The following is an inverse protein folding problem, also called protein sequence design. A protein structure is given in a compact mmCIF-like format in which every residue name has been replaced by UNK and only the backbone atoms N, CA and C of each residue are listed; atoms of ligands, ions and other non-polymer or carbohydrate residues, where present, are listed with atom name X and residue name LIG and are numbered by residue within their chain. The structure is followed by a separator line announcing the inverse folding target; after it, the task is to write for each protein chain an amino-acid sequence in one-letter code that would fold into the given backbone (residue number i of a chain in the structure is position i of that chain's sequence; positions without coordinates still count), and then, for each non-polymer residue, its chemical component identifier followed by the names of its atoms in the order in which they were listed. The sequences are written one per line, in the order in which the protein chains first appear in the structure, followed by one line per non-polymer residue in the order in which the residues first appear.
data_IF_542684121605
#
_entry.id   IF_542684121605
#
_cell.length_a   1.000
_cell.length_b   1.000
_cell.length_c   1.000
_cell.angle_alpha   90.00
_cell.angle_beta   90.00
_cell.angle_gamma   90.00
#
_symmetry.space_group_name_H-M   'P 1'
#
loop_
_entity.id
_entity.type
_entity.pdbx_description
1 polymer ?
#
# COMPACT_ATOMS: atom_id res chain seq x y z
N UNK A 1 21.44 -17.37 8.34
CA UNK A 1 20.10 -17.90 8.84
C UNK A 1 19.82 -17.92 10.33
N UNK A 2 18.49 -17.29 10.26
CA UNK A 2 17.93 -17.10 11.63
C UNK A 2 17.63 -18.48 12.17
N UNK A 3 18.10 -18.45 13.42
CA UNK A 3 17.68 -20.17 14.44
C UNK A 3 16.20 -19.78 14.49
N UNK A 4 15.57 -20.81 14.15
CA UNK A 4 13.88 -21.18 15.02
C UNK A 4 13.67 -20.90 16.32
N UNK A 5 14.43 -21.18 17.24
CA UNK A 5 14.38 -20.52 18.53
C UNK A 5 14.34 -19.18 18.53
N UNK A 6 15.49 -18.48 18.31
CA UNK A 6 15.18 -16.83 17.64
C UNK A 6 13.51 -16.18 17.37
N UNK A 7 12.73 -17.25 16.13
CA UNK A 7 11.71 -17.04 15.53
C UNK A 7 10.72 -16.96 16.46
N UNK A 8 10.63 -17.87 17.50
CA UNK A 8 9.70 -18.18 18.41
C UNK A 8 9.99 -17.15 19.63
N UNK A 9 10.97 -16.60 19.97
CA UNK A 9 10.87 -15.60 21.10
C UNK A 9 11.04 -14.46 20.71
N UNK A 10 11.17 -13.74 19.31
CA UNK A 10 11.07 -12.38 19.20
C UNK A 10 9.71 -11.65 19.08
N UNK A 11 9.89 -10.47 19.89
CA UNK A 11 8.97 -9.57 20.26
C UNK A 11 8.74 -8.34 18.84
N UNK A 12 9.76 -8.67 18.14
CA UNK A 12 9.27 -7.67 16.87
C UNK A 12 7.85 -7.99 16.06
N UNK A 13 7.38 -6.54 15.90
CA UNK A 13 5.56 -6.76 15.35
C UNK A 13 5.36 -7.61 14.28
N UNK A 14 6.60 -7.40 13.18
CA UNK A 14 5.85 -8.10 12.11
C UNK A 14 5.76 -9.57 12.11
N UNK A 15 6.66 -10.38 12.66
CA UNK A 15 6.78 -11.78 13.35
C UNK A 15 5.33 -12.19 14.30
N UNK A 16 5.40 -11.04 15.23
CA UNK A 16 3.84 -11.46 16.22
C UNK A 16 2.66 -11.25 15.35
N UNK A 17 2.55 -10.16 14.75
CA UNK A 17 1.70 -10.41 13.73
C UNK A 17 1.02 -11.62 12.73
N UNK A 18 2.39 -12.02 12.04
CA UNK A 18 2.33 -12.84 11.14
C UNK A 18 2.47 -14.16 12.01
N UNK A 19 1.94 -15.17 13.28
CA UNK A 19 2.51 -15.89 13.81
C UNK A 19 0.66 -15.38 14.52
N UNK A 20 0.13 -14.35 14.85
CA UNK A 20 -1.40 -14.21 15.22
C UNK A 20 -1.81 -14.68 13.62
N UNK A 21 -1.54 -14.31 12.51
CA UNK A 21 -2.70 -14.64 11.41
C UNK A 21 -2.53 -16.01 10.99
N UNK A 22 -1.44 -16.64 11.05
CA UNK A 22 -0.93 -17.85 10.79
C UNK A 22 -2.14 -18.76 11.90
N UNK A 23 -1.78 -18.58 13.00
CA UNK A 23 -3.03 -18.81 14.22
C UNK A 23 -4.48 -18.84 14.09
N UNK A 24 -5.08 -17.67 13.66
CA UNK A 24 -6.46 -17.30 13.46
C UNK A 24 -7.00 -17.38 12.20
N UNK A 25 -6.07 -17.69 11.26
CA UNK A 25 -6.58 -17.96 9.98
C UNK A 25 -5.99 -19.15 9.06
N UNK A 26 -5.94 -19.91 9.95
CA UNK A 26 -5.01 -21.50 9.67
C UNK A 26 -6.36 -22.06 8.72
N UNK A 27 -7.32 -22.50 9.11
CA UNK A 27 -8.17 -23.04 8.21
C UNK A 27 -8.70 -22.26 6.66
N UNK A 28 -8.49 -21.01 6.66
CA UNK A 28 -9.11 -19.80 5.30
C UNK A 28 -7.90 -20.00 4.67
N UNK A 29 -6.25 -20.13 5.42
CA UNK A 29 -4.87 -19.96 4.27
C UNK A 29 -4.53 -21.47 3.80
N UNK A 30 -5.07 -22.98 4.98
CA UNK A 30 -4.98 -23.99 4.15
C UNK A 30 -5.85 -24.33 3.36
N UNK A 31 -7.51 -23.54 3.31
CA UNK A 31 -8.28 -23.56 2.40
C UNK A 31 -7.79 -23.16 0.82
N UNK A 32 -6.68 -21.92 0.96
CA UNK A 32 -6.86 -21.27 -0.29
C UNK A 32 -5.19 -21.63 -0.66
N UNK A 33 -4.35 -22.07 -0.01
CA UNK A 33 -3.03 -22.59 0.09
C UNK A 33 -1.91 -21.18 -0.57
N UNK A 34 -2.23 -20.35 -0.03
CA UNK A 34 -1.74 -18.68 -0.12
C UNK A 34 -1.91 -17.72 0.69
N UNK A 35 -1.42 -16.83 1.46
CA UNK A 35 -1.13 -16.04 2.00
C UNK A 35 -1.25 -14.59 1.20
N UNK A 36 -2.53 -13.61 1.35
CA UNK A 36 -2.98 -12.79 0.11
C UNK A 36 -2.90 -11.57 1.37
N UNK A 37 -1.82 -10.47 1.26
CA UNK A 37 -1.63 -9.19 1.83
C UNK A 37 -2.17 -8.17 1.26
N UNK A 38 -2.80 -6.98 2.16
CA UNK A 38 -3.17 -5.89 0.96
C UNK A 38 -2.57 -4.49 1.33
N UNK A 39 -1.94 -3.87 0.74
CA UNK A 39 -1.70 -2.64 1.21
C UNK A 39 -2.73 -1.55 0.08
N UNK A 40 -2.58 -0.08 0.53
CA UNK A 40 -2.97 0.87 -0.18
C UNK A 40 -2.79 1.67 0.12
N UNK A 41 -2.97 2.58 -1.72
CA UNK A 41 -2.48 4.11 -2.02
C UNK A 41 -3.56 4.92 -2.29
N UNK A 42 -4.13 5.93 -2.00
CA UNK A 42 -4.73 7.13 -2.01
C UNK A 42 -3.89 8.02 -2.75
N UNK A 43 -4.13 8.34 -4.41
CA UNK A 43 -3.38 8.93 -5.14
C UNK A 43 -3.62 10.63 -5.37
N UNK A 44 -3.30 10.63 -4.14
CA UNK A 44 -4.36 12.22 -3.99
C UNK A 44 -2.95 13.30 -3.98
N UNK A 45 -1.81 12.65 -4.18
CA UNK A 45 -0.67 13.56 -4.38
C UNK A 45 0.26 13.14 -4.30
N UNK A 46 1.50 13.80 -4.83
CA UNK A 46 3.16 13.31 -4.84
C UNK A 46 2.96 12.22 -3.55
N UNK A 47 3.68 11.20 -3.85
CA UNK A 47 4.28 10.29 -3.01
C UNK A 47 5.26 10.67 -2.30
N UNK A 48 4.89 10.12 -0.64
CA UNK A 48 5.98 11.02 0.28
C UNK A 48 5.99 9.69 1.18
N UNK A 49 7.23 9.65 2.61
CA UNK A 49 7.50 8.56 3.30
C UNK A 49 6.12 8.26 4.09
N UNK A 50 5.02 8.82 4.13
CA UNK A 50 3.56 7.95 4.52
C UNK A 50 3.22 7.23 3.65
N UNK A 51 3.19 7.45 1.72
CA UNK A 51 2.75 6.29 1.34
C UNK A 51 3.96 5.24 1.38
N UNK A 52 5.73 5.46 1.56
CA UNK A 52 6.09 4.20 1.30
C UNK A 52 5.64 3.51 2.56
N UNK A 53 5.87 4.21 3.85
CA UNK A 53 5.21 3.35 4.70
C UNK A 53 4.20 2.76 4.75
N UNK A 54 3.46 2.47 4.17
CA UNK A 54 2.44 1.73 3.70
C UNK A 54 2.86 0.24 3.47
N UNK A 55 3.61 0.86 2.34
CA UNK A 55 4.32 -0.47 1.27
C UNK A 55 5.24 -1.18 2.56
N UNK A 56 6.04 -0.43 2.73
CA UNK A 56 7.34 -1.23 3.99
C UNK A 56 6.89 -1.75 5.05
N UNK A 57 5.58 -1.57 5.62
CA UNK A 57 4.90 -2.35 6.40
C UNK A 57 4.44 -3.44 5.94
N UNK A 58 3.74 -4.12 5.06
CA UNK A 58 3.10 -4.73 4.50
C UNK A 58 4.59 -5.39 3.84
N UNK A 59 5.63 -4.89 3.36
CA UNK A 59 6.55 -6.16 3.39
C UNK A 59 7.65 -6.79 4.25
N UNK A 60 7.69 -5.97 5.32
CA UNK A 60 8.27 -6.58 6.56
C UNK A 60 7.12 -7.84 7.25
N UNK A 61 5.98 -7.65 6.90
CA UNK A 61 5.03 -8.76 6.90
C UNK A 61 5.30 -10.16 6.12
N UNK A 62 5.41 -9.50 5.06
CA UNK A 62 6.00 -10.94 3.70
C UNK A 62 7.03 -11.50 4.59
N UNK A 63 7.89 -10.36 4.65
CA UNK A 63 9.35 -11.24 5.18
C UNK A 63 9.37 -12.18 6.66
N UNK A 64 8.25 -11.46 6.99
CA UNK A 64 8.57 -12.33 8.93
C UNK A 64 7.46 -13.92 8.34
N UNK A 65 6.59 -13.86 6.95
CA UNK A 65 5.88 -14.71 6.79
C UNK A 65 6.65 -15.96 5.75
N UNK A 66 7.97 -15.53 5.34
CA UNK A 66 9.29 -16.13 4.33
C UNK A 66 9.53 -16.94 5.29
N UNK A 67 9.90 -16.94 6.70
CA UNK A 67 10.83 -17.15 7.93
C UNK A 67 9.70 -17.91 8.42
N UNK A 68 8.46 -17.91 8.47
CA UNK A 68 7.29 -19.15 9.44
C UNK A 68 6.40 -20.13 8.31
N UNK A 69 6.67 -19.83 7.31
CA UNK A 69 5.94 -20.98 6.59
C UNK A 69 6.65 -21.06 5.06
N UNK A 70 6.44 -21.94 4.55
CA UNK A 70 6.66 -22.32 2.76
C UNK A 70 5.17 -21.73 1.77
N UNK A 71 4.46 -21.28 2.56
CA UNK A 71 3.35 -20.80 1.65
C UNK A 71 3.51 -19.73 1.07
N UNK A 72 2.70 -19.52 -0.32
CA UNK A 72 2.91 -18.68 -1.34
C UNK A 72 2.55 -17.34 -0.44
N UNK A 73 3.02 -16.11 -0.40
CA UNK A 73 2.39 -15.41 -0.10
C UNK A 73 2.47 -13.79 -1.01
N UNK A 74 1.45 -12.88 -1.59
CA UNK A 74 1.53 -12.14 -2.52
C UNK A 74 1.05 -10.80 -1.84
N UNK A 75 1.30 -10.25 -2.39
CA UNK A 75 0.22 -8.40 -2.34
C UNK A 75 -0.18 -8.10 -2.85
N UNK A 76 -1.19 -7.37 -2.81
CA UNK A 76 -2.55 -6.65 -3.85
C UNK A 76 -1.97 -5.10 -3.33
N UNK A 77 -1.41 -4.25 -4.04
CA UNK A 77 -1.58 -2.87 -3.85
C UNK A 77 -2.80 -2.44 -4.46
N UNK A 78 -4.01 -2.00 -4.06
CA UNK A 78 -5.15 -1.19 -3.91
C UNK A 78 -4.74 0.34 -4.25
N UNK A 79 -5.22 0.29 -5.01
CA UNK A 79 -5.28 2.36 -5.52
C UNK A 79 -7.08 3.17 -5.28
N UNK A 80 -6.75 3.81 -4.63
CA UNK A 80 -8.13 4.26 -4.31
C UNK A 80 -8.11 5.73 -4.86
N UNK A 81 -8.07 5.29 -6.19
CA UNK A 81 -8.47 6.77 -7.40
C UNK A 81 -9.66 7.13 -7.44
N UNK A 82 -10.58 6.11 -7.18
CA UNK A 82 -12.48 7.54 -6.85
C UNK A 82 -11.99 7.76 -5.87
N UNK A 83 -11.31 8.17 -5.05
CA UNK A 83 -11.55 8.73 -3.75
C UNK A 83 -11.91 10.41 -4.19
N UNK A 84 -12.30 11.32 -3.61
CA UNK A 84 -12.48 13.06 -3.81
C UNK A 84 -10.73 13.47 -3.51
N UNK A 85 -10.83 14.37 -4.45
CA UNK A 85 -9.65 15.29 -4.22
C UNK A 85 -10.32 15.72 -2.77
N UNK A 86 -9.74 16.14 -1.62
CA UNK A 86 -10.31 16.26 -0.39
C UNK A 86 -9.56 18.30 -0.14
N UNK A 87 -8.13 18.11 -1.04
CA UNK A 87 -7.81 19.49 -0.56
C UNK A 87 -6.62 19.23 -1.49
N UNK A 88 -5.89 20.69 -1.62
CA UNK A 88 -4.68 21.32 -2.28
C UNK A 88 -4.06 20.93 -2.29
N UNK A 89 -2.84 20.04 -2.97
CA UNK A 89 -1.75 20.00 -2.21
C UNK A 89 -0.65 20.97 -2.04
N UNK A 90 -0.32 21.70 -1.02
CA UNK A 90 1.01 22.76 -1.35
C UNK A 90 1.93 22.89 -2.29
N UNK A 91 2.64 21.60 -2.92
CA UNK A 91 3.86 21.18 -3.56
C UNK A 91 3.14 21.13 -4.92
N UNK A 92 2.14 21.37 -5.61
CA UNK A 92 1.40 20.97 -7.34
C UNK A 92 1.22 22.18 -7.47
N UNK A 93 1.59 22.06 -9.24
CA UNK A 93 1.22 23.41 -9.73
C UNK A 93 0.03 23.92 -10.37
N UNK A 94 -0.79 24.51 -10.92
CA UNK A 94 -1.86 24.94 -10.92
C UNK A 94 -2.98 24.56 -10.06
N UNK A 95 -2.70 25.22 -8.40
CA UNK A 95 -3.32 25.25 -7.51
C UNK A 95 -5.46 25.92 -7.69
N UNK A 96 -5.26 26.50 -8.53
CA UNK A 96 -6.68 26.94 -9.10
C UNK A 96 -7.45 26.04 -9.76
N UNK A 97 -6.76 25.65 -10.29
CA UNK A 97 -7.25 24.42 -11.43
C UNK A 97 -7.86 23.07 -10.07
N UNK A 98 -6.78 22.69 -9.16
CA UNK A 98 -7.41 21.70 -8.38
C UNK A 98 -8.54 21.96 -7.41
N UNK A 99 -8.67 23.49 -6.97
CA UNK A 99 -9.80 24.37 -6.15
C UNK A 99 -10.84 24.21 -6.37
N UNK A 100 -11.27 24.54 -8.05
CA UNK A 100 -12.16 24.09 -8.77
C UNK A 100 -12.89 22.42 -9.33
N UNK A 101 -11.87 21.89 -8.72
CA UNK A 101 -12.52 20.63 -8.78
C UNK A 101 -11.99 19.65 -7.81
N UNK A 102 -12.13 20.24 -6.14
CA UNK A 102 -12.76 19.80 -5.19
C UNK A 102 -13.40 19.25 -5.00
N UNK A 103 -13.53 18.14 -4.29
CA UNK A 103 -14.50 16.72 -3.98
C UNK A 103 -14.94 15.76 -5.08
N UNK A 104 -14.33 15.91 -6.42
CA UNK A 104 -14.27 14.95 -7.82
C UNK A 104 -13.81 14.10 -7.66
N UNK A 105 -13.77 13.16 -7.81
CA UNK A 105 -13.15 11.70 -8.15
C UNK A 105 -11.52 11.82 -8.67
N UNK A 106 -10.32 11.31 -8.39
CA UNK A 106 -9.34 11.84 -8.55
C UNK A 106 -8.75 11.74 -10.03
N UNK A 107 -9.61 10.82 -10.85
CA UNK A 107 -9.94 10.27 -12.25
C UNK A 107 -10.67 11.04 -12.65
N UNK A 108 -11.23 12.32 -11.73
CA UNK A 108 -12.22 13.39 -13.24
C UNK A 108 -11.11 14.55 -12.76
N UNK A 109 -10.57 14.79 -11.76
CA UNK A 109 -9.94 16.06 -11.85
C UNK A 109 -8.28 15.96 -12.30
N UNK A 110 -8.53 17.27 -13.56
CA UNK A 110 -7.38 17.13 -14.45
C UNK A 110 -6.00 17.41 -14.31
N UNK A 111 -4.90 16.54 -14.93
CA UNK A 111 -3.74 16.73 -14.28
C UNK A 111 -3.25 17.99 -14.16
N UNK A 112 -3.13 18.68 -13.17
CA UNK A 112 -2.15 19.87 -13.11
C UNK A 112 -0.72 20.07 -13.67
N UNK A 113 -0.10 19.11 -13.77
CA UNK A 113 0.99 18.76 -14.44
C UNK A 113 1.27 18.68 -16.05
N UNK A 114 -0.20 18.65 -16.55
CA UNK A 114 -0.35 18.28 -17.84
C UNK A 114 0.17 16.98 -18.97
N UNK A 115 0.63 16.68 -18.26
CA UNK A 115 1.37 14.97 -18.68
C UNK A 115 0.36 13.69 -19.00
N UNK A 116 -0.91 13.80 -18.14
CA UNK A 116 -1.85 12.33 -18.67
C UNK A 116 -3.24 13.02 -17.87
N UNK A 117 -4.23 11.50 -18.43
CA UNK A 117 -5.51 12.59 -18.55
C UNK A 117 -6.23 12.66 -17.27
N UNK A 118 -5.31 12.64 -16.50
CA UNK A 118 -6.08 12.48 -14.69
C UNK A 118 -5.07 13.01 -13.66
N UNK A 119 -5.05 14.05 -12.71
CA UNK A 119 -4.49 13.76 -11.43
C UNK A 119 -4.05 12.25 -10.74
N UNK A 120 -5.27 11.48 -10.60
CA UNK A 120 -5.32 10.01 -10.79
C UNK A 120 -3.86 9.35 -11.34
N UNK A 121 -4.11 9.23 -12.18
CA UNK A 121 -3.33 8.52 -13.12
C UNK A 121 -1.69 9.45 -13.11
N UNK A 122 -1.63 10.71 -13.39
CA UNK A 122 -0.38 11.18 -12.88
C UNK A 122 0.45 10.92 -12.06
N UNK A 123 -0.06 10.41 -10.44
CA UNK A 123 0.41 10.07 -9.34
C UNK A 123 0.98 8.82 -9.33
N UNK A 124 -0.58 7.99 -10.01
CA UNK A 124 -0.15 6.38 -10.01
C UNK A 124 1.05 5.81 -10.69
N UNK A 125 1.40 6.73 -11.70
CA UNK A 125 2.68 6.52 -12.95
C UNK A 125 4.17 6.78 -12.04
N UNK A 126 3.67 7.60 -11.16
CA UNK A 126 5.07 8.19 -9.84
C UNK A 126 5.56 6.32 -9.42
N UNK A 127 4.76 5.87 -8.78
CA UNK A 127 4.52 4.41 -8.17
C UNK A 127 5.54 3.45 -8.77
N UNK A 128 5.23 3.66 -10.49
CA UNK A 128 6.16 2.62 -10.85
C UNK A 128 7.76 2.46 -11.54
N UNK A 129 7.74 3.65 -10.72
CA UNK A 129 8.84 4.91 -10.82
C UNK A 129 10.13 4.14 -9.95
N UNK A 130 9.51 3.55 -8.46
CA UNK A 130 10.32 3.25 -7.22
C UNK A 130 10.46 1.82 -7.44
#
# INVERSE_FOLDING_TARGET
MIKKENLDKTAAWPFVEAKRMLRERKSYIEKKGKITLQTGYGPSGLPHIGTFGEVARTSMMVNALSHLTDLPTEIITFSDDMDGLRKVPENIPQKELLEKNLHKPLTKVPDPFGKFSSFGEHNLSLIHIS
#
